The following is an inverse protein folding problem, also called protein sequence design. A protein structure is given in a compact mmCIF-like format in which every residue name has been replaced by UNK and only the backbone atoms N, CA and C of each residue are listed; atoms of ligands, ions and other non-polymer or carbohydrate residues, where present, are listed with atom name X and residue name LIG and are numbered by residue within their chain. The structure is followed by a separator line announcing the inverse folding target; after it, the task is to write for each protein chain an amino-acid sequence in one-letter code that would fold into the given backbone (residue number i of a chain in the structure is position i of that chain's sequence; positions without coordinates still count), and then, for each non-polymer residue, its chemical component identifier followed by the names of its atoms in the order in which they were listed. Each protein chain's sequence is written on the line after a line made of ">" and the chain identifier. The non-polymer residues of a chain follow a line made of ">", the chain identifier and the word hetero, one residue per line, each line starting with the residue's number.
data_IF_866670515595
#
_entry.id   IF_866670515595
#
_cell.length_a   1.000
_cell.length_b   1.000
_cell.length_c   1.000
_cell.angle_alpha   90.00
_cell.angle_beta   90.00
_cell.angle_gamma   90.00
#
_symmetry.space_group_name_H-M   'P 1'
#
loop_
_entity.id
_entity.type
_entity.pdbx_description
1 polymer ?
#
# COMPACT_ATOMS: atom_id res chain seq x y z
N UNK A 1 -54.43 -13.10 -75.68
CA UNK A 1 -52.85 -12.59 -75.41
C UNK A 1 -53.70 -11.42 -75.48
N UNK A 2 -52.79 -10.63 -74.23
CA UNK A 2 -51.69 -10.55 -73.54
C UNK A 2 -52.53 -10.34 -71.87
N UNK A 3 -51.88 -10.39 -70.77
CA UNK A 3 -51.68 -10.28 -69.56
C UNK A 3 -50.39 -9.77 -69.18
N UNK A 4 -50.15 -8.51 -68.54
CA UNK A 4 -48.61 -8.47 -68.06
C UNK A 4 -49.06 -7.42 -66.83
N UNK A 5 -49.07 -7.88 -65.54
CA UNK A 5 -48.69 -7.50 -64.54
C UNK A 5 -47.71 -7.56 -63.19
N UNK A 6 -46.78 -8.32 -63.97
CA UNK A 6 -45.48 -8.52 -62.78
C UNK A 6 -45.16 -7.85 -62.30
N UNK A 7 -45.49 -7.48 -61.15
CA UNK A 7 -45.06 -6.68 -59.77
C UNK A 7 -44.08 -7.10 -59.71
N UNK A 8 -43.09 -6.74 -59.94
CA UNK A 8 -41.93 -7.11 -59.03
C UNK A 8 -41.17 -6.22 -58.29
N UNK A 9 -42.11 -6.59 -56.67
CA UNK A 9 -41.15 -5.46 -55.35
C UNK A 9 -39.69 -5.90 -55.38
N UNK A 10 -38.77 -4.84 -55.98
CA UNK A 10 -37.39 -4.89 -55.80
C UNK A 10 -37.63 -4.48 -53.87
N UNK A 11 -37.21 -5.33 -52.96
CA UNK A 11 -36.91 -5.28 -51.33
C UNK A 11 -35.50 -4.33 -51.60
N UNK A 12 -35.87 -2.97 -51.21
CA UNK A 12 -34.80 -1.94 -50.87
C UNK A 12 -34.13 -2.18 -49.57
N UNK A 13 -32.99 -2.99 -49.71
CA UNK A 13 -31.95 -3.77 -48.62
C UNK A 13 -30.84 -2.12 -48.15
N UNK A 14 -31.53 -1.36 -47.01
CA UNK A 14 -30.49 -0.23 -46.93
C UNK A 14 -28.91 -0.77 -46.24
N UNK A 15 -28.08 0.09 -47.53
CA UNK A 15 -26.66 -0.69 -46.83
C UNK A 15 -26.30 -0.11 -46.15
N UNK A 16 -26.82 0.36 -44.60
CA UNK A 16 -26.17 0.60 -43.43
C UNK A 16 -26.53 0.02 -42.34
N UNK A 17 -26.62 -1.07 -42.10
CA UNK A 17 -26.85 -1.86 -40.95
C UNK A 17 -25.14 -2.84 -40.66
N UNK A 18 -24.31 -1.87 -40.49
CA UNK A 18 -22.84 -2.46 -40.02
C UNK A 18 -23.57 -3.51 -38.98
N UNK A 19 -22.92 -4.32 -38.86
CA UNK A 19 -23.43 -5.86 -37.78
C UNK A 19 -22.35 -4.85 -36.61
N UNK A 20 -22.78 -4.99 -35.62
CA UNK A 20 -21.21 -4.86 -34.69
C UNK A 20 -20.21 -6.15 -34.39
N UNK A 21 -19.27 -6.12 -34.92
CA UNK A 21 -17.86 -7.05 -34.60
C UNK A 21 -18.08 -7.29 -33.00
N UNK A 22 -18.07 -8.83 -32.76
CA UNK A 22 -17.90 -9.21 -31.72
C UNK A 22 -17.06 -9.07 -31.02
N UNK A 23 -16.09 -8.17 -30.60
CA UNK A 23 -15.35 -7.95 -30.09
C UNK A 23 -14.93 -9.35 -29.01
N UNK A 24 -13.94 -9.98 -28.76
CA UNK A 24 -13.63 -11.08 -28.31
C UNK A 24 -13.01 -10.53 -26.52
N UNK A 25 -13.47 -10.33 -25.96
CA UNK A 25 -13.62 -9.93 -24.29
C UNK A 25 -12.01 -11.40 -23.94
N UNK A 26 -10.47 -10.22 -24.83
CA UNK A 26 -9.53 -10.29 -24.03
C UNK A 26 -9.33 -8.98 -23.80
N UNK A 27 -9.50 -8.77 -22.80
CA UNK A 27 -8.84 -7.93 -21.72
C UNK A 27 -7.60 -7.75 -21.66
N UNK A 28 -7.20 -6.31 -22.66
CA UNK A 28 -5.65 -6.25 -22.88
C UNK A 28 -5.24 -5.57 -21.76
N UNK A 29 -3.94 -5.66 -21.65
CA UNK A 29 -3.33 -5.76 -20.42
C UNK A 29 -3.51 -4.01 -19.89
N UNK A 30 -3.46 -3.40 -20.97
CA UNK A 30 -3.62 -1.83 -20.99
C UNK A 30 -5.01 -1.50 -20.27
N UNK A 31 -6.38 -2.04 -20.18
CA UNK A 31 -7.33 -2.34 -19.84
C UNK A 31 -7.37 -2.25 -18.41
N UNK A 32 -6.61 -3.79 -17.98
CA UNK A 32 -6.51 -4.21 -16.19
C UNK A 32 -5.46 -3.10 -15.58
N UNK A 33 -4.39 -2.26 -16.31
CA UNK A 33 -4.10 -1.14 -15.80
C UNK A 33 -4.97 -0.15 -15.46
N UNK A 34 -5.14 -0.21 -16.81
CA UNK A 34 -6.30 1.40 -16.48
C UNK A 34 -7.42 1.41 -15.46
N UNK A 35 -7.90 0.25 -15.40
CA UNK A 35 -9.76 -0.28 -13.94
C UNK A 35 -8.50 0.09 -12.92
N UNK A 36 -7.08 -0.26 -12.67
CA UNK A 36 -6.46 -0.69 -11.39
C UNK A 36 -5.97 0.61 -10.78
N UNK A 37 -5.80 1.86 -11.72
CA UNK A 37 -5.35 3.08 -11.43
C UNK A 37 -6.77 3.94 -11.04
N UNK A 38 -7.86 3.72 -11.79
CA UNK A 38 -8.65 4.29 -11.77
C UNK A 38 -9.15 4.20 -9.77
N UNK A 39 -9.25 2.61 -9.67
CA UNK A 39 -9.59 2.03 -8.10
C UNK A 39 -9.19 2.37 -7.39
N UNK A 40 -7.37 2.83 -7.39
CA UNK A 40 -6.30 3.74 -6.94
C UNK A 40 -6.44 5.14 -6.31
N UNK A 41 -7.04 5.95 -7.62
CA UNK A 41 -7.41 7.33 -7.58
C UNK A 41 -8.51 7.07 -6.60
N UNK A 42 -9.39 6.69 -6.69
CA UNK A 42 -10.80 6.61 -5.66
C UNK A 42 -10.51 6.33 -4.15
N UNK A 43 -9.75 5.11 -3.97
CA UNK A 43 -9.20 4.86 -3.00
C UNK A 43 -7.71 6.07 -2.24
N UNK A 44 -7.77 6.59 -2.85
CA UNK A 44 -6.42 7.64 -2.65
C UNK A 44 -7.44 9.15 -2.25
N UNK A 45 -8.62 9.30 -2.11
CA UNK A 45 -9.62 10.44 -1.56
C UNK A 45 -9.54 10.52 -0.19
N UNK A 46 -8.93 9.76 0.68
CA UNK A 46 -8.69 10.02 1.66
C UNK A 46 -7.13 10.70 2.08
N UNK A 47 -6.25 10.56 0.73
CA UNK A 47 -4.66 11.22 0.82
C UNK A 47 -4.53 11.87 -0.46
N UNK A 48 -4.80 13.28 -0.14
CA UNK A 48 -4.73 14.17 -1.48
C UNK A 48 -3.53 13.91 -1.71
N UNK A 49 -2.21 14.15 -1.36
CA UNK A 49 -0.82 13.97 -2.17
C UNK A 49 -0.73 12.49 -2.99
N UNK A 50 -1.33 11.32 -2.52
CA UNK A 50 -1.67 10.68 -3.68
C UNK A 50 -2.28 10.39 -4.42
N UNK A 51 -3.63 11.26 -3.98
CA UNK A 51 -4.83 11.28 -5.27
C UNK A 51 -3.73 11.91 -6.30
N UNK A 52 -3.54 13.26 -6.13
CA UNK A 52 -2.64 13.95 -7.21
C UNK A 52 -1.56 13.78 -8.35
N UNK A 53 -1.05 12.92 -7.28
CA UNK A 53 0.19 11.84 -8.12
C UNK A 53 -0.49 10.70 -9.02
N UNK A 54 -1.52 9.59 -8.53
CA UNK A 54 -2.25 9.00 -9.17
C UNK A 54 -2.94 9.75 -10.85
N UNK A 55 -3.85 10.71 -10.21
CA UNK A 55 -4.26 11.47 -10.93
C UNK A 55 -3.32 12.06 -12.32
N UNK A 56 -1.91 12.23 -11.63
CA UNK A 56 -1.16 12.36 -12.60
C UNK A 56 -0.60 11.77 -13.77
N UNK A 57 -0.30 10.40 -12.92
CA UNK A 57 -0.14 9.62 -13.90
C UNK A 57 -1.53 8.66 -14.59
N UNK A 58 -2.22 9.20 -14.67
CA UNK A 58 -3.62 8.49 -15.49
C UNK A 58 -3.48 9.55 -16.69
N UNK A 59 -3.35 11.17 -16.33
CA UNK A 59 -3.18 11.81 -17.48
C UNK A 59 -2.29 11.49 -18.09
N UNK A 60 -1.24 11.70 -17.88
CA UNK A 60 0.09 11.10 -18.33
C UNK A 60 -0.10 9.91 -19.82
N UNK A 61 -1.02 8.66 -18.96
CA UNK A 61 -1.46 7.54 -19.83
C UNK A 61 -1.78 7.88 -20.85
N UNK A 62 -3.32 8.30 -20.50
CA UNK A 62 -4.14 9.05 -21.75
C UNK A 62 -3.39 9.73 -22.74
N UNK A 63 -2.28 10.78 -22.49
CA UNK A 63 -1.49 11.71 -23.69
C UNK A 63 -0.80 10.64 -24.23
N UNK A 64 -0.51 9.77 -23.58
CA UNK A 64 0.85 8.34 -24.11
C UNK A 64 0.13 7.52 -25.30
N UNK A 65 -1.56 7.46 -24.83
CA UNK A 65 -2.25 6.12 -25.65
C UNK A 65 -2.80 7.45 -26.81
N UNK A 66 -2.93 9.15 -27.07
CA UNK A 66 -3.21 9.80 -28.05
C UNK A 66 -2.26 9.94 -28.89
N UNK A 67 -0.68 9.61 -28.32
CA UNK A 67 0.13 9.72 -28.92
C UNK A 67 0.70 8.67 -29.89
N UNK A 68 -0.02 8.35 -31.01
CA UNK A 68 -0.13 6.97 -31.95
C UNK A 68 1.61 7.04 -32.07
N UNK A 69 2.56 7.56 -32.15
CA UNK A 69 3.76 7.67 -32.54
C UNK A 69 4.91 6.95 -31.90
N UNK A 70 4.77 7.01 -30.86
CA UNK A 70 5.50 7.04 -30.11
C UNK A 70 5.14 5.59 -28.65
N UNK A 71 4.36 4.64 -29.51
CA UNK A 71 3.87 3.15 -28.17
C UNK A 71 4.80 2.93 -27.47
N UNK A 72 5.82 2.85 -27.48
CA UNK A 72 6.78 1.88 -26.66
C UNK A 72 7.46 2.70 -25.80
N UNK A 73 7.73 4.00 -25.87
CA UNK A 73 7.75 5.26 -24.74
C UNK A 73 6.93 5.87 -24.25
N UNK A 74 5.73 5.69 -24.63
CA UNK A 74 4.44 5.88 -23.67
C UNK A 74 4.00 4.71 -22.57
N UNK A 75 4.46 3.60 -23.29
CA UNK A 75 4.37 2.31 -22.81
C UNK A 75 5.60 1.91 -21.42
N UNK A 76 6.50 2.61 -21.71
CA UNK A 76 7.67 2.44 -20.78
C UNK A 76 7.18 3.50 -19.44
N UNK A 77 7.17 4.84 -20.01
CA UNK A 77 6.48 5.49 -19.00
C UNK A 77 4.97 5.17 -17.74
N UNK A 78 4.02 4.26 -18.82
CA UNK A 78 3.20 4.18 -18.43
C UNK A 78 3.69 3.10 -17.17
N UNK A 79 4.16 1.84 -17.52
CA UNK A 79 4.70 1.02 -16.73
C UNK A 79 5.88 1.92 -15.90
N UNK A 80 6.62 2.81 -15.66
CA UNK A 80 7.83 2.79 -14.83
C UNK A 80 6.63 3.63 -14.15
N UNK A 81 5.73 4.42 -13.87
CA UNK A 81 4.61 5.03 -13.02
C UNK A 81 3.84 4.52 -12.14
N UNK A 82 3.35 2.80 -13.02
CA UNK A 82 2.81 1.80 -12.21
C UNK A 82 3.82 1.54 -10.75
N UNK A 83 4.94 1.13 -11.39
CA UNK A 83 5.97 0.52 -10.38
C UNK A 83 6.06 1.71 -9.05
N UNK A 84 6.23 3.15 -9.35
CA UNK A 84 6.05 3.88 -8.49
C UNK A 84 4.80 4.01 -7.68
N UNK A 85 3.83 4.16 -8.42
CA UNK A 85 2.60 4.08 -7.35
C UNK A 85 2.32 3.06 -6.50
N UNK A 86 2.97 1.65 -7.52
CA UNK A 86 2.67 0.24 -6.24
C UNK A 86 3.63 0.07 -5.34
N UNK A 87 4.65 1.10 -5.54
CA UNK A 87 6.23 1.28 -4.16
C UNK A 87 5.24 2.20 -2.93
N UNK A 88 4.73 3.36 -3.77
CA UNK A 88 3.91 4.89 -2.63
C UNK A 88 3.07 3.74 -1.83
N UNK A 89 1.74 3.01 -2.48
CA UNK A 89 1.12 2.25 -1.72
C UNK A 89 1.73 1.31 -0.80
N UNK A 90 2.68 0.57 -0.69
CA UNK A 90 3.04 -0.06 -0.18
C UNK A 90 4.16 0.00 0.89
N UNK A 91 4.49 1.81 0.55
CA UNK A 91 5.54 2.59 1.68
C UNK A 91 4.06 3.22 2.91
N UNK A 92 3.19 3.09 2.07
CA UNK A 92 1.87 3.85 2.54
C UNK A 92 0.46 3.07 3.19
N UNK A 93 0.96 2.42 4.16
CA UNK A 93 0.05 1.17 4.54
C UNK A 93 -1.14 1.69 5.05
N UNK A 94 -0.89 3.01 6.06
CA UNK A 94 -1.53 4.02 6.99
C UNK A 94 -1.38 5.28 5.93
N UNK A 95 -2.46 6.29 5.87
CA UNK A 95 -2.71 7.46 4.98
C UNK A 95 -2.60 8.16 6.38
N UNK A 96 -2.57 7.84 8.13
CA UNK A 96 -2.24 8.80 9.11
C UNK A 96 -1.29 9.04 9.90
N UNK A 97 -0.05 8.37 9.16
CA UNK A 97 1.06 8.15 9.79
C UNK A 97 2.22 8.37 9.19
N UNK A 98 2.36 8.94 7.71
CA UNK A 98 2.95 9.33 6.99
C UNK A 98 3.94 10.50 7.40
N UNK A 99 5.46 10.55 7.62
CA UNK A 99 6.58 10.79 8.07
C UNK A 99 6.39 12.02 7.19
N UNK A 100 7.03 13.49 7.62
CA UNK A 100 7.20 14.61 6.85
C UNK A 100 7.89 14.40 5.61
N UNK A 101 9.19 13.92 5.60
CA UNK A 101 10.21 13.83 4.63
C UNK A 101 9.27 12.79 3.32
N UNK A 102 8.95 11.98 3.40
CA UNK A 102 8.33 11.09 2.74
C UNK A 102 7.06 11.69 2.09
N UNK A 103 6.25 12.95 2.48
CA UNK A 103 5.54 13.80 2.19
C UNK A 103 6.17 14.45 1.03
N UNK A 104 7.00 15.29 1.71
CA UNK A 104 7.74 15.79 0.50
C UNK A 104 8.35 14.85 -0.44
N UNK A 105 9.01 14.07 -0.52
CA UNK A 105 9.31 13.46 -1.57
C UNK A 105 7.96 12.71 -2.84
N UNK A 106 6.87 12.68 -2.41
CA UNK A 106 5.69 12.59 -2.76
C UNK A 106 5.18 13.67 -3.22
N UNK A 107 5.15 14.74 -2.82
CA UNK A 107 5.09 16.01 -2.97
C UNK A 107 6.09 16.51 -4.65
N UNK A 108 7.07 16.25 -4.49
CA UNK A 108 8.28 16.30 -5.35
C UNK A 108 7.70 15.63 -6.39
N UNK A 109 7.64 14.28 -6.60
CA UNK A 109 7.32 13.24 -7.41
C UNK A 109 6.10 13.77 -8.08
N UNK A 110 4.85 14.26 -7.78
CA UNK A 110 3.63 14.81 -8.13
C UNK A 110 4.13 16.29 -8.79
N UNK A 111 4.68 16.84 -8.66
CA UNK A 111 5.76 18.28 -9.59
C UNK A 111 6.29 17.47 -10.69
N UNK A 112 7.44 16.77 -10.65
CA UNK A 112 7.75 16.08 -11.58
C UNK A 112 6.70 15.49 -12.78
N UNK A 113 5.89 14.82 -12.10
CA UNK A 113 4.29 14.30 -13.35
C UNK A 113 3.76 15.31 -13.77
N UNK A 114 4.07 16.60 -12.81
CA UNK A 114 2.82 17.21 -13.71
C UNK A 114 4.25 18.74 -14.80
N UNK A 115 5.65 18.85 -14.17
CA UNK A 115 6.07 18.81 -15.40
C UNK A 115 6.76 17.91 -16.95
N UNK A 116 6.42 16.91 -16.49
CA UNK A 116 6.55 15.74 -17.05
C UNK A 116 5.27 15.58 -18.49
N UNK A 117 3.72 15.67 -18.20
CA UNK A 117 2.47 16.27 -18.31
C UNK A 117 2.39 17.53 -19.11
N UNK A 118 3.11 18.61 -18.74
CA UNK A 118 3.17 20.02 -19.81
C UNK A 118 4.05 19.70 -20.69
N UNK A 119 5.20 18.94 -20.80
CA UNK A 119 5.93 18.55 -21.82
C UNK A 119 5.71 17.65 -22.96
N UNK A 120 4.88 16.74 -22.65
CA UNK A 120 4.25 15.77 -23.58
C UNK A 120 2.95 16.06 -23.82
N UNK A 121 1.90 17.15 -22.80
CA UNK A 121 1.27 18.12 -24.13
C UNK A 121 1.66 18.69 -24.92
N UNK A 122 2.69 19.46 -24.52
CA UNK A 122 3.19 20.84 -25.86
C UNK A 122 3.39 20.02 -26.80
N UNK A 123 4.35 18.75 -26.74
CA UNK A 123 3.98 17.93 -27.90
C UNK A 123 3.55 17.63 -29.30
N UNK A 124 1.94 16.59 -27.99
CA UNK A 124 1.06 16.22 -28.77
C UNK A 124 0.52 17.32 -29.70
N UNK A 125 0.22 19.18 -28.79
CA UNK A 125 -0.26 19.98 -29.43
C UNK A 125 0.06 20.60 -30.34
N UNK A 126 1.66 20.62 -30.57
CA UNK A 126 2.36 21.15 -31.45
C UNK A 126 2.10 20.75 -33.12
N UNK A 127 0.91 19.65 -33.69
CA UNK A 127 1.05 18.74 -34.70
C UNK A 127 0.43 18.92 -36.07
N UNK A 128 0.44 20.03 -35.99
CA UNK A 128 0.03 21.03 -37.23
C UNK A 128 0.94 20.88 -38.51
N UNK A 129 2.29 21.37 -38.29
CA UNK A 129 3.16 21.67 -39.84
C UNK A 129 4.88 21.08 -39.90
N UNK A 130 4.97 20.71 -38.53
CA UNK A 130 6.79 20.25 -38.63
C UNK A 130 6.77 18.72 -38.21
N UNK A 131 6.19 18.06 -39.00
CA UNK A 131 6.17 16.28 -39.00
C UNK A 131 7.51 15.58 -39.01
N UNK A 132 8.33 16.32 -40.10
CA UNK A 132 9.17 15.50 -40.25
C UNK A 132 10.58 15.92 -39.48
N UNK A 133 10.85 16.86 -39.33
CA UNK A 133 11.88 17.69 -38.33
C UNK A 133 11.98 17.36 -36.90
N UNK A 134 10.73 17.29 -36.24
CA UNK A 134 10.42 16.73 -35.08
C UNK A 134 10.88 15.42 -34.39
N UNK A 135 11.20 14.87 -35.03
CA UNK A 135 11.18 12.99 -34.67
C UNK A 135 12.62 12.96 -34.15
N UNK A 136 13.78 13.34 -34.50
CA UNK A 136 15.11 13.62 -33.59
C UNK A 136 14.81 14.52 -32.77
N UNK A 137 14.14 15.55 -32.60
CA UNK A 137 14.21 16.28 -31.56
C UNK A 137 13.73 16.02 -30.46
N UNK A 138 12.07 15.31 -30.43
CA UNK A 138 11.39 14.62 -29.14
C UNK A 138 12.20 13.56 -28.71
N UNK A 139 12.93 13.31 -29.50
CA UNK A 139 13.70 11.74 -28.96
C UNK A 139 14.43 12.05 -27.66
N UNK A 140 15.12 13.49 -27.90
CA UNK A 140 16.04 13.73 -26.62
C UNK A 140 15.41 14.39 -25.40
N UNK A 141 14.18 14.80 -25.53
CA UNK A 141 13.11 15.52 -24.63
C UNK A 141 12.83 14.21 -23.81
N UNK A 142 12.27 13.51 -24.60
CA UNK A 142 11.31 12.32 -24.02
C UNK A 142 12.52 11.01 -23.46
N UNK A 143 13.81 11.22 -23.58
CA UNK A 143 14.71 10.23 -22.94
C UNK A 143 15.43 11.13 -22.15
N UNK A 144 15.45 12.52 -21.65
CA UNK A 144 15.50 13.62 -20.42
C UNK A 144 14.29 13.27 -20.10
N UNK A 145 12.65 12.55 -20.05
CA UNK A 145 11.75 12.71 -19.32
C UNK A 145 12.23 11.15 -18.08
N UNK A 146 12.77 9.99 -19.45
CA UNK A 146 13.01 8.70 -19.07
C UNK A 146 14.04 8.97 -17.87
N UNK A 147 15.03 9.47 -17.68
CA UNK A 147 16.38 9.53 -16.79
C UNK A 147 15.75 10.40 -15.49
N UNK A 148 14.61 11.57 -15.75
CA UNK A 148 14.61 12.52 -14.57
C UNK A 148 13.94 11.61 -14.11
N UNK A 149 12.18 10.55 -14.70
CA UNK A 149 11.48 9.33 -13.96
C UNK A 149 12.21 8.78 -13.64
N UNK A 150 13.86 7.98 -13.86
CA UNK A 150 14.87 7.36 -13.18
C UNK A 150 15.09 7.33 -11.71
N UNK A 151 15.65 8.58 -12.34
CA UNK A 151 16.35 9.06 -10.96
C UNK A 151 15.25 9.59 -10.13
N UNK A 152 14.10 10.09 -10.18
CA UNK A 152 13.48 10.13 -9.00
C UNK A 152 12.78 9.03 -8.51
N UNK A 153 12.68 7.86 -9.52
CA UNK A 153 12.20 6.28 -9.05
C UNK A 153 13.49 5.66 -7.90
N UNK A 154 14.35 6.01 -8.24
CA UNK A 154 15.65 5.82 -7.64
C UNK A 154 15.64 6.41 -6.22
N UNK A 155 15.68 7.98 -6.37
CA UNK A 155 15.69 8.28 -5.12
C UNK A 155 14.53 8.28 -4.00
N UNK A 156 12.90 7.73 -4.60
CA UNK A 156 12.22 7.69 -3.47
C UNK A 156 12.39 6.50 -3.20
N UNK A 157 12.51 5.08 -4.21
CA UNK A 157 12.37 3.67 -3.66
C UNK A 157 13.89 3.64 -2.41
N UNK A 158 15.11 4.19 -2.37
CA UNK A 158 16.16 4.56 -1.65
C UNK A 158 15.41 5.26 -0.24
N UNK A 159 14.67 6.27 -0.63
CA UNK A 159 13.87 6.64 1.00
C UNK A 159 13.04 6.05 1.26
N UNK A 160 11.98 4.62 0.47
CA UNK A 160 11.50 4.69 1.31
C UNK A 160 11.80 3.14 2.05
N UNK A 161 12.77 2.52 1.68
CA UNK A 161 13.64 1.43 1.79
C UNK A 161 13.96 1.84 3.24
N UNK A 162 14.95 3.15 3.17
CA UNK A 162 15.28 3.48 4.70
C UNK A 162 14.04 3.60 5.61
N UNK A 163 13.06 3.85 5.59
CA UNK A 163 11.58 4.11 6.31
C UNK A 163 11.45 2.76 7.07
N UNK A 164 11.43 1.80 5.57
CA UNK A 164 11.09 0.27 6.56
C UNK A 164 12.03 -0.22 7.50
N UNK A 165 13.30 -0.11 7.17
CA UNK A 165 14.47 -0.37 8.17
C UNK A 165 14.26 0.44 9.17
N UNK A 166 14.37 1.87 9.61
CA UNK A 166 14.22 2.46 10.65
C UNK A 166 12.97 1.78 11.27
N UNK A 167 11.70 1.90 10.79
CA UNK A 167 11.04 0.99 11.42
C UNK A 167 11.17 -0.07 12.50
N UNK A 168 11.67 -0.88 11.47
CA UNK A 168 11.85 -1.83 11.56
C UNK A 168 12.83 -1.86 12.93
N UNK A 169 13.64 -0.94 12.77
CA UNK A 169 14.69 -0.88 14.13
C UNK A 169 14.06 -0.43 15.36
N UNK A 170 13.12 0.60 14.91
CA UNK A 170 12.65 1.09 16.04
C UNK A 170 11.34 0.04 16.91
N UNK A 171 10.95 -1.56 16.42
CA UNK A 171 10.43 -2.09 16.82
C UNK A 171 10.84 -3.16 17.50
N UNK A 172 12.46 -3.56 16.74
CA UNK A 172 13.16 -4.22 17.79
C UNK A 172 13.58 -3.64 19.04
N UNK A 173 14.33 -2.20 18.89
CA UNK A 173 14.46 -1.30 20.66
C UNK A 173 13.18 -1.17 21.29
N UNK A 174 11.90 -1.57 20.78
CA UNK A 174 10.56 -1.39 21.73
C UNK A 174 10.55 -3.07 22.30
N UNK A 175 10.87 -4.38 21.75
CA UNK A 175 10.90 -5.55 22.27
C UNK A 175 12.08 -5.74 23.08
N UNK A 176 13.55 -5.29 22.82
CA UNK A 176 14.15 -4.81 23.71
C UNK A 176 13.91 -4.23 25.04
N UNK A 177 13.38 -3.22 24.89
CA UNK A 177 13.06 -2.63 26.26
C UNK A 177 12.07 -3.09 27.11
N UNK A 178 11.13 -3.82 26.05
CA UNK A 178 9.74 -4.84 27.11
C UNK A 178 10.63 -6.11 27.69
N UNK A 179 11.71 -6.73 26.95
CA UNK A 179 12.44 -7.55 27.32
C UNK A 179 13.18 -7.10 28.96
N UNK A 180 13.57 -5.93 28.50
CA UNK A 180 14.47 -5.32 29.99
C UNK A 180 13.57 -5.04 30.84
N UNK A 181 12.53 -4.33 31.03
CA UNK A 181 11.30 -4.37 32.09
C UNK A 181 10.96 -5.89 32.81
N UNK A 182 10.19 -6.94 31.79
CA UNK A 182 9.92 -8.27 32.25
C UNK A 182 11.22 -8.76 33.03
N UNK A 183 12.70 -8.97 32.69
CA UNK A 183 14.09 -9.13 33.49
C UNK A 183 14.01 -8.50 34.80
N UNK A 184 13.53 -7.47 34.93
CA UNK A 184 13.38 -6.54 35.91
C UNK A 184 13.18 -7.05 36.63
N UNK A 185 11.68 -7.07 36.57
CA UNK A 185 10.31 -7.84 37.14
C UNK A 185 10.55 -9.10 37.56
N UNK A 186 11.17 -9.76 36.76
CA UNK A 186 11.72 -11.20 37.32
C UNK A 186 12.69 -11.06 38.48
N UNK A 187 13.76 -10.29 38.23
CA UNK A 187 14.47 -10.41 39.41
C UNK A 187 13.84 -9.57 40.52
N UNK A 188 13.26 -8.60 40.59
CA UNK A 188 12.28 -8.27 42.18
C UNK A 188 11.71 -9.43 42.60
N UNK A 189 10.61 -10.02 41.87
CA UNK A 189 9.93 -11.54 42.13
C UNK A 189 10.94 -12.20 43.03
N UNK A 190 12.09 -12.71 42.01
CA UNK A 190 13.13 -13.57 43.06
C UNK A 190 13.85 -13.23 44.42
N UNK A 191 13.81 -11.47 44.13
CA UNK A 191 14.35 -11.02 45.96
C UNK A 191 13.19 -11.37 46.97
N UNK A 192 11.91 -11.16 46.71
CA UNK A 192 10.69 -10.94 47.33
C UNK A 192 10.52 -12.39 47.92
N UNK A 193 10.83 -13.43 46.61
CA UNK A 193 10.65 -14.56 47.41
C UNK A 193 11.84 -15.22 48.26
N UNK A 194 13.28 -14.82 48.04
CA UNK A 194 14.17 -14.81 49.31
C UNK A 194 13.68 -14.40 50.45
N UNK A 195 13.42 -13.81 50.50
CA UNK A 195 12.68 -12.78 51.80
C UNK A 195 12.04 -13.57 52.45
N UNK A 196 10.71 -14.13 51.54
CA UNK A 196 9.22 -14.77 52.58
C UNK A 196 10.27 -16.12 53.00
N UNK A 197 10.74 -16.84 52.31
CA UNK A 197 11.70 -18.28 52.29
C UNK A 197 12.81 -17.96 53.74
N UNK A 198 12.92 -16.59 54.18
CA UNK A 198 13.75 -16.91 55.24
C UNK A 198 12.80 -16.42 56.68
N UNK A 199 11.69 -15.70 56.12
CA UNK A 199 10.87 -15.41 57.24
C UNK A 199 10.60 -16.91 57.94
N UNK A 200 9.70 -18.04 56.57
CA UNK A 200 9.08 -19.00 56.91
C UNK A 200 10.06 -20.29 57.95
N UNK A 201 11.57 -19.95 57.72
CA UNK A 201 12.27 -20.59 58.34
C UNK A 201 12.44 -20.17 59.91
N UNK A 202 12.56 -18.98 60.08
CA UNK A 202 12.51 -18.42 61.26
C UNK A 202 11.49 -18.55 61.85
N UNK A 203 9.77 -18.76 61.63
CA UNK A 203 8.57 -19.23 62.15
C UNK A 203 8.70 -20.86 62.42
N UNK A 204 9.53 -21.41 61.66
CA UNK A 204 9.65 -22.97 61.81
C UNK A 204 10.22 -23.27 62.89
N UNK A 205 11.14 -22.19 63.15
CA UNK A 205 12.12 -22.63 64.17
C UNK A 205 11.76 -22.52 65.82
N UNK A 206 10.76 -21.48 65.45
CA UNK A 206 9.79 -21.22 66.73
C UNK A 206 8.49 -21.81 66.53
N UNK A 207 8.40 -23.64 66.22
CA UNK A 207 7.97 -24.40 66.53
C UNK A 207 7.83 -24.87 67.65
N UNK A 208 7.14 -24.07 68.53
CA UNK A 208 6.04 -23.81 69.65
C UNK A 208 6.65 -25.59 70.60
N UNK A 209 7.04 -25.94 71.49
CA UNK A 209 7.04 -26.68 73.05
C UNK A 209 5.70 -26.28 73.02
N UNK A 210 4.56 -26.72 72.24
CA UNK A 210 3.37 -26.35 72.87
C UNK A 210 3.29 -27.84 73.77
N UNK A 211 2.30 -27.14 74.83
CA UNK A 211 2.05 -27.74 76.24
C UNK A 211 1.05 -28.66 75.68
N UNK A 212 0.71 -30.22 76.36
CA UNK A 212 -0.09 -31.31 75.28
C UNK A 212 -1.37 -31.12 75.93
N UNK A 213 -1.81 -29.80 76.17
CA UNK A 213 -3.44 -29.92 76.76
C UNK A 213 -3.97 -29.16 75.73
N UNK A 214 -3.37 -28.11 74.44
CA UNK A 214 -3.80 -27.35 73.51
C UNK A 214 -3.74 -27.96 72.78
N UNK A 215 -3.69 -29.55 72.49
CA UNK A 215 -3.11 -30.33 71.24
C UNK A 215 -4.64 -30.75 70.71
N UNK A 216 -5.68 -30.82 72.18
CA UNK A 216 -6.68 -31.11 71.89
C UNK A 216 -8.32 -30.68 71.67
N UNK A 217 -7.86 -29.26 71.75
CA UNK A 217 -8.51 -28.18 70.89
C UNK A 217 -8.58 -27.86 69.78
N UNK A 218 -7.34 -28.09 69.35
CA UNK A 218 -7.42 -27.78 67.96
C UNK A 218 -8.25 -29.08 66.89
N UNK A 219 -8.38 -30.35 67.20
CA UNK A 219 -8.74 -31.49 67.11
C UNK A 219 -10.08 -31.22 66.67
N UNK A 220 -11.21 -30.10 67.74
CA UNK A 220 -12.08 -30.12 67.53
C UNK A 220 -13.04 -29.48 66.80
N UNK A 221 -11.76 -28.27 66.46
CA UNK A 221 -12.59 -26.90 65.44
C UNK A 221 -12.43 -27.35 64.34
N UNK A 222 -11.39 -28.02 63.65
CA UNK A 222 -10.75 -28.71 62.31
C UNK A 222 -12.43 -29.94 61.96
N UNK A 223 -12.61 -30.63 62.90
CA UNK A 223 -13.90 -31.70 62.82
C UNK A 223 -15.19 -30.95 62.65
N UNK A 224 -15.37 -29.73 62.84
CA UNK A 224 -16.56 -29.00 63.05
C UNK A 224 -16.97 -27.69 61.79
N UNK A 225 -15.71 -27.72 61.08
CA UNK A 225 -15.32 -27.26 59.65
C UNK A 225 -15.90 -27.96 58.79
N UNK A 226 -15.45 -29.17 58.68
CA UNK A 226 -15.61 -30.14 57.95
C UNK A 226 -17.63 -30.96 57.91
N UNK A 227 -17.81 -30.67 58.91
CA UNK A 227 -19.74 -30.96 58.88
C UNK A 227 -20.46 -29.47 58.38
N UNK A 228 -19.90 -28.40 58.21
CA UNK A 228 -20.41 -26.89 57.43
C UNK A 228 -20.34 -26.90 55.89
N UNK A 229 -19.90 -27.64 55.23
CA UNK A 229 -19.56 -27.38 53.64
C UNK A 229 -20.48 -28.44 53.09
N UNK A 230 -21.68 -27.31 52.31
CA UNK A 230 -22.75 -28.41 51.77
C UNK A 230 -22.38 -29.06 50.14
#
# INVERSE_FOLDING_TARGET
>A
MSSPQGLLMKQFRLPWQKKPKPTSTGRTFPDVMWTSMCALKESADIFPPLKSAVAGVIALWEIAERAKHSKDDAQYIAVRTKEIVDLIAEAVPDGSAIAPPMLQSIEHFTAVLDDIRCSMEAIAFTGGLSRALRLNRNEGTLQSIKAKLDDEYRDFSTASALRIEVQQAKLELQQIKIAAEQANVAVQQAKQQKQTQSTIEEVSAVTVTLPPELSKLLFYSRAIVFLASP
#
